data_IF_363772331758
#
_entry.id   IF_363772331758
#
_cell.length_a   1.000
_cell.length_b   1.000
_cell.length_c   1.000
_cell.angle_alpha   90.00
_cell.angle_beta   90.00
_cell.angle_gamma   90.00
#
_symmetry.space_group_name_H-M   'P 1'
#
loop_
_entity.id
_entity.type
_entity.pdbx_description
1 polymer ?
#
# COMPACT_ATOMS: atom_id res chain seq x y z
N UNK A 1 -3.71 -4.72 2.07
CA UNK A 1 -3.65 -3.33 2.98
C UNK A 1 -3.04 -4.09 4.28
N UNK A 2 -1.80 -3.78 4.43
CA UNK A 2 -1.34 -4.63 5.43
C UNK A 2 -1.81 -3.91 7.00
N UNK A 3 -1.38 -4.04 8.27
CA UNK A 3 -1.62 -4.09 9.38
C UNK A 3 -1.00 -2.63 10.04
N UNK A 4 0.00 -2.25 9.33
CA UNK A 4 0.53 -0.87 9.78
C UNK A 4 0.05 0.43 9.25
N UNK A 5 -0.69 -0.18 7.77
CA UNK A 5 -1.47 0.87 6.55
C UNK A 5 -2.70 1.50 7.85
N UNK A 6 -3.03 0.24 8.02
CA UNK A 6 -4.76 0.39 8.80
C UNK A 6 -4.85 1.04 10.47
N UNK A 7 -3.13 1.26 10.54
CA UNK A 7 -2.98 2.27 12.30
C UNK A 7 -2.49 3.44 11.85
N UNK A 8 -1.65 3.13 10.82
CA UNK A 8 -1.38 4.55 10.28
C UNK A 8 -2.54 5.66 10.03
N UNK A 9 -3.60 5.21 9.18
CA UNK A 9 -4.87 5.67 8.98
C UNK A 9 -5.60 6.27 10.22
N UNK A 10 -5.69 5.55 11.36
CA UNK A 10 -6.56 6.11 12.31
C UNK A 10 -5.86 6.92 13.16
N UNK A 11 -4.21 7.35 13.45
CA UNK A 11 -3.88 7.83 14.20
C UNK A 11 -3.68 9.70 13.57
N UNK A 12 -4.23 9.45 12.20
CA UNK A 12 -4.20 10.75 11.55
C UNK A 12 -5.31 10.97 11.11
N UNK A 13 -6.58 10.91 11.66
CA UNK A 13 -8.05 11.19 10.98
C UNK A 13 -8.22 12.37 10.33
N UNK A 14 -7.73 13.39 10.61
CA UNK A 14 -7.88 14.76 10.49
C UNK A 14 -7.39 15.28 8.99
N UNK A 15 -6.13 14.41 8.39
CA UNK A 15 -5.08 14.46 7.25
C UNK A 15 -6.79 14.24 5.98
N UNK A 16 -7.11 15.01 5.02
CA UNK A 16 -7.90 14.22 3.68
C UNK A 16 -7.73 13.64 2.96
N UNK A 17 -6.79 12.56 2.99
CA UNK A 17 -5.84 11.92 2.42
C UNK A 17 -5.56 10.25 2.40
N UNK A 18 -6.52 9.95 1.89
CA UNK A 18 -6.51 7.84 1.86
C UNK A 18 -5.00 7.37 2.32
N UNK A 19 -4.44 6.63 2.91
CA UNK A 19 -3.19 5.54 3.05
C UNK A 19 -2.75 5.60 1.46
N UNK A 20 -2.90 4.83 1.14
CA UNK A 20 -2.42 4.74 -0.60
C UNK A 20 -2.44 5.88 -1.07
N UNK A 21 -2.64 7.61 -0.73
CA UNK A 21 -2.05 8.52 -1.60
C UNK A 21 -0.95 9.09 -0.66
N UNK A 22 -1.15 9.00 0.49
CA UNK A 22 -0.15 9.71 1.25
C UNK A 22 0.91 8.35 1.37
N UNK A 23 1.17 7.36 0.78
CA UNK A 23 1.92 6.33 0.67
C UNK A 23 2.66 6.56 -0.66
N UNK A 24 1.92 7.61 -1.64
CA UNK A 24 2.33 7.96 -2.78
C UNK A 24 3.25 9.15 -2.83
N UNK A 25 2.00 10.38 -1.75
CA UNK A 25 2.84 11.41 -1.59
C UNK A 25 4.21 11.43 -0.63
N UNK A 26 4.48 10.08 0.25
CA UNK A 26 6.16 10.03 0.85
C UNK A 26 6.84 9.84 -0.30
N UNK A 27 6.49 8.59 -1.11
CA UNK A 27 7.24 8.47 -2.04
C UNK A 27 7.99 9.77 -2.92
N UNK A 28 6.99 10.44 -3.26
CA UNK A 28 6.99 12.09 -3.71
C UNK A 28 7.95 12.96 -2.95
N UNK A 29 7.88 12.65 -1.73
CA UNK A 29 8.91 13.40 -0.70
C UNK A 29 10.36 13.21 -0.66
N UNK A 30 9.98 11.57 -0.49
CA UNK A 30 11.53 11.27 -0.24
C UNK A 30 12.46 10.55 -1.42
N UNK A 31 11.57 10.30 -2.46
CA UNK A 31 12.77 10.34 -3.52
C UNK A 31 13.80 11.48 -4.39
N UNK A 32 14.40 11.55 -4.52
CA UNK A 32 14.72 12.50 -5.40
C UNK A 32 14.62 12.78 -6.86
N UNK A 33 14.11 13.85 -7.39
CA UNK A 33 13.59 14.16 -9.07
C UNK A 33 11.77 14.39 -8.89
N UNK A 34 11.34 14.16 -10.49
CA UNK A 34 10.27 14.33 -10.69
C UNK A 34 9.60 13.03 -10.77
N UNK A 35 8.42 12.91 -9.94
CA UNK A 35 7.77 11.90 -9.86
C UNK A 35 6.61 12.13 -10.41
N UNK A 36 6.17 11.29 -11.72
CA UNK A 36 4.99 11.90 -12.25
C UNK A 36 4.51 9.83 -12.73
N UNK A 37 2.65 10.66 -12.84
CA UNK A 37 2.26 8.76 -13.36
C UNK A 37 2.64 8.14 -14.57
N UNK A 38 3.41 9.11 -14.79
CA UNK A 38 4.11 8.43 -16.19
C UNK A 38 5.28 8.04 -16.06
N UNK A 39 6.13 7.80 -15.00
CA UNK A 39 6.95 6.63 -14.73
C UNK A 39 6.53 5.27 -14.59
N UNK A 40 5.62 5.18 -14.09
CA UNK A 40 4.36 3.91 -13.43
C UNK A 40 4.28 3.46 -14.85
N UNK A 41 3.65 4.23 -15.74
CA UNK A 41 3.34 3.73 -17.26
C UNK A 41 4.16 3.34 -17.98
N UNK A 42 5.82 4.43 -17.65
CA UNK A 42 7.00 3.53 -18.69
C UNK A 42 7.44 2.79 -18.21
N UNK A 43 6.95 2.16 -16.85
CA UNK A 43 7.27 0.85 -16.83
C UNK A 43 6.47 -0.35 -17.28
N UNK A 44 5.67 0.12 -17.56
CA UNK A 44 4.32 -0.87 -17.93
C UNK A 44 3.86 -1.40 -17.47
N UNK A 45 3.35 -0.94 -15.82
CA UNK A 45 2.64 -1.30 -15.19
C UNK A 45 1.51 -0.79 -14.84
N UNK A 46 1.34 0.77 -15.36
CA UNK A 46 -0.21 1.38 -15.38
C UNK A 46 -0.24 2.19 -17.08
N UNK A 47 -1.14 1.73 -17.05
CA UNK A 47 -2.29 2.50 -18.38
C UNK A 47 -2.80 3.93 -18.10
N UNK A 48 -2.58 4.95 -18.93
CA UNK A 48 -3.43 6.10 -19.09
C UNK A 48 -4.65 5.85 -19.67
N UNK A 49 -5.88 6.43 -19.21
CA UNK A 49 -6.90 6.38 -20.42
C UNK A 49 -7.56 7.91 -19.58
N UNK A 50 -7.93 8.94 -20.55
CA UNK A 50 -8.74 10.15 -20.35
C UNK A 50 -10.19 9.73 -19.70
N UNK A 51 -10.32 10.75 -18.72
CA UNK A 51 -11.28 10.65 -17.91
C UNK A 51 -12.62 10.72 -18.82
N UNK A 52 -13.37 10.05 -18.84
CA UNK A 52 -14.82 10.38 -19.65
C UNK A 52 -15.72 11.66 -18.90
N UNK A 53 -15.32 12.07 -17.65
CA UNK A 53 -16.19 13.61 -17.38
C UNK A 53 -15.19 14.69 -17.59
N UNK A 54 -13.80 14.44 -17.67
CA UNK A 54 -12.95 15.43 -17.91
C UNK A 54 -11.65 15.50 -18.69
N UNK A 55 -11.93 15.78 -19.94
CA UNK A 55 -10.63 15.52 -20.67
C UNK A 55 -9.47 16.07 -20.59
N UNK A 56 -9.39 16.83 -19.79
CA UNK A 56 -7.88 17.15 -18.80
C UNK A 56 -7.53 16.03 -17.80
N UNK A 57 -8.23 15.67 -17.57
CA UNK A 57 -7.86 14.47 -16.52
C UNK A 57 -7.90 12.68 -16.52
N UNK A 58 -7.01 12.50 -16.32
CA UNK A 58 -6.50 11.11 -16.26
C UNK A 58 -6.82 10.15 -15.52
N UNK A 59 -7.16 8.50 -15.58
CA UNK A 59 -7.56 7.81 -15.32
C UNK A 59 -6.24 6.73 -15.72
N UNK A 60 -5.76 6.17 -14.52
CA UNK A 60 -4.72 5.57 -14.41
C UNK A 60 -5.17 4.18 -13.71
N UNK A 61 -5.04 2.93 -15.00
CA UNK A 61 -5.47 1.78 -14.48
C UNK A 61 -4.27 0.42 -14.50
N UNK A 62 -4.34 -0.33 -13.82
CA UNK A 62 -2.94 -1.28 -13.65
C UNK A 62 -3.44 -2.33 -14.71
N UNK A 63 -2.39 -2.35 -15.99
CA UNK A 63 -1.97 -3.53 -17.14
C UNK A 63 -2.09 -4.33 -16.75
N UNK A 64 -1.90 -5.81 -17.37
CA UNK A 64 -1.48 -6.88 -17.52
C UNK A 64 -0.31 -7.37 -16.75
N UNK A 65 0.28 -7.29 -17.00
CA UNK A 65 1.81 -6.40 -16.40
C UNK A 65 1.70 -5.99 -15.00
N UNK A 66 1.12 -4.98 -14.63
CA UNK A 66 0.70 -4.74 -13.23
C UNK A 66 0.03 -5.27 -12.36
N UNK A 67 -1.44 -5.94 -13.01
CA UNK A 67 -1.87 -6.75 -12.20
C UNK A 67 -0.83 -7.93 -11.52
N UNK A 68 0.06 -8.68 -12.66
CA UNK A 68 0.79 -9.84 -12.95
C UNK A 68 1.62 -9.67 -11.47
N UNK A 69 2.23 -8.07 -11.48
CA UNK A 69 3.39 -8.22 -10.42
C UNK A 69 2.79 -8.08 -9.30
N UNK A 70 1.21 -7.25 -8.74
CA UNK A 70 0.66 -7.24 -7.58
C UNK A 70 0.79 -8.63 -7.53
N UNK A 71 0.48 -9.46 -7.67
CA UNK A 71 0.08 -11.10 -7.64
C UNK A 71 1.21 -12.09 -7.03
N UNK A 72 2.47 -11.82 -8.01
CA UNK A 72 3.71 -12.23 -7.16
C UNK A 72 3.91 -11.36 -5.97
N UNK A 73 3.98 -10.29 -5.57
CA UNK A 73 3.80 -9.29 -4.61
C UNK A 73 3.50 -9.96 -3.49
N UNK A 74 1.93 -9.97 -3.23
CA UNK A 74 1.01 -11.21 -2.52
C UNK A 74 1.32 -12.26 -2.03
N UNK A 75 1.98 -12.86 -3.40
CA UNK A 75 2.23 -14.44 -3.15
C UNK A 75 3.62 -14.42 -2.32
N UNK A 76 4.44 -13.60 -2.54
CA UNK A 76 5.80 -13.28 -1.82
C UNK A 76 5.62 -12.80 -0.46
N UNK A 77 4.91 -12.01 0.33
CA UNK A 77 4.34 -11.44 1.55
C UNK A 77 3.64 -12.35 2.27
N UNK A 78 2.90 -13.24 1.40
CA UNK A 78 2.06 -14.56 2.16
C UNK A 78 3.46 -15.43 2.54
N UNK A 79 4.32 -15.32 1.67
CA UNK A 79 5.15 -16.79 2.51
C UNK A 79 6.09 -16.34 3.13
N UNK A 80 6.33 -15.06 3.37
CA UNK A 80 7.03 -14.19 4.17
C UNK A 80 6.66 -14.16 5.75
N UNK A 81 5.14 -14.22 5.58
CA UNK A 81 4.62 -13.61 6.69
C UNK A 81 4.40 -15.39 7.28
N UNK A 82 4.19 -16.49 6.66
CA UNK A 82 4.65 -17.74 6.60
C UNK A 82 5.88 -18.15 7.60
N UNK A 83 6.24 -18.20 6.56
CA UNK A 83 8.06 -18.16 7.35
C UNK A 83 8.35 -17.34 8.78
N UNK A 84 8.22 -16.72 8.32
CA UNK A 84 7.91 -15.59 10.11
C UNK A 84 7.53 -16.05 11.41
N UNK A 85 6.08 -16.84 10.77
CA UNK A 85 5.39 -17.03 11.53
C UNK A 85 5.56 -18.88 12.29
N UNK A 86 6.35 -18.99 11.32
CA UNK A 86 7.15 -20.88 12.00
C UNK A 86 8.15 -20.42 12.52
N UNK A 87 9.44 -19.61 12.46
CA UNK A 87 10.21 -19.10 13.03
C UNK A 87 9.94 -18.47 14.13
N UNK A 88 9.50 -17.14 14.73
CA UNK A 88 8.79 -17.09 15.73
C UNK A 88 8.31 -18.10 16.68
N UNK A 89 7.67 -19.13 15.98
CA UNK A 89 6.55 -20.33 16.60
C UNK A 89 4.63 -19.79 16.75
N UNK A 90 3.76 -20.09 16.18
CA UNK A 90 2.63 -20.14 16.18
C UNK A 90 1.98 -19.32 17.38
N UNK A 91 2.35 -19.26 18.30
CA UNK A 91 1.70 -19.18 20.03
C UNK A 91 2.27 -17.55 19.95
N UNK A 92 3.73 -17.13 19.30
CA UNK A 92 4.52 -16.10 19.67
C UNK A 92 4.30 -15.01 19.04
N UNK A 93 3.30 -15.69 17.47
CA UNK A 93 3.75 -14.72 16.15
C UNK A 93 1.97 -14.68 16.69
N UNK A 94 1.02 -15.26 16.80
CA UNK A 94 -0.66 -14.97 17.44
C UNK A 94 -0.92 -13.58 18.61
N UNK A 95 0.34 -14.19 19.89
CA UNK A 95 0.58 -12.75 20.31
C UNK A 95 1.13 -11.62 19.87
N UNK A 96 1.79 -11.63 19.47
CA UNK A 96 2.32 -10.46 18.44
C UNK A 96 1.13 -9.37 17.41
N UNK A 97 0.72 -10.55 16.68
CA UNK A 97 -0.97 -10.09 16.18
C UNK A 97 -1.62 -9.45 17.26
N UNK A 98 -2.20 -9.99 18.45
CA UNK A 98 -2.80 -9.66 19.05
C UNK A 98 -2.47 -8.08 19.98
N UNK A 99 -1.25 -8.14 19.87
CA UNK A 99 -0.56 -6.65 20.81
C UNK A 99 -0.77 -5.59 19.66
N UNK A 100 -0.52 -5.76 18.40
CA UNK A 100 -0.58 -5.13 17.22
C UNK A 100 -1.98 -4.35 16.71
N UNK A 101 -2.90 -5.64 16.73
CA UNK A 101 -4.23 -5.16 16.92
C UNK A 101 -4.77 -4.34 17.66
N UNK A 102 -4.22 -4.59 19.47
CA UNK A 102 -4.72 -4.06 20.56
C UNK A 102 -3.71 -2.75 20.30
N UNK A 103 -3.11 -2.59 20.00
CA UNK A 103 -1.99 -0.91 19.63
C UNK A 103 -3.11 0.00 18.69
N UNK A 104 -3.42 -1.09 17.91
CA UNK A 104 -4.32 -0.30 16.75
C UNK A 104 -5.50 0.25 17.24
N UNK A 105 -6.23 -0.24 18.57
CA UNK A 105 -7.29 0.17 18.80
C UNK A 105 -7.09 1.25 19.85
N UNK A 106 -5.90 1.76 20.68
CA UNK A 106 -5.46 2.55 21.25
C UNK A 106 -5.20 4.07 20.53
N UNK A 107 -4.52 3.46 19.12
CA UNK A 107 -3.76 4.72 18.66
C UNK A 107 -4.86 5.28 17.13
N UNK A 108 -6.17 4.44 17.52
CA UNK A 108 -7.41 5.17 16.58
C UNK A 108 -8.27 5.73 17.67
N UNK A 109 -8.40 6.44 18.96
CA UNK A 109 -8.40 7.31 19.76
C UNK A 109 -8.04 8.70 19.32
#
# INVERSE_FOLDING_TARGET
MDLFCRAYMRACPTVPIRHSQMLVLEILCTTPGPHTPMMLADLGYVSRVVSPDDGRSVIILPTKRGRKLYSEYITANQRFLSDLSQKMGIKKFESLIKLISLANKYLAE
#
